data_IF_506055566312
#
_entry.id   IF_506055566312
#
_cell.length_a   1.000
_cell.length_b   1.000
_cell.length_c   1.000
_cell.angle_alpha   90.00
_cell.angle_beta   90.00
_cell.angle_gamma   90.00
#
_symmetry.space_group_name_H-M   'P 1'
#
loop_
_entity.id
_entity.type
_entity.pdbx_description
1 polymer ?
#
# COMPACT_ATOMS: atom_id res chain seq x y z
N UNK A 1 8.75 12.52 2.21
CA UNK A 1 8.52 13.75 1.35
C UNK A 1 7.05 13.97 1.73
N UNK A 2 6.20 13.34 2.42
CA UNK A 2 4.55 13.97 2.67
C UNK A 2 4.93 14.57 4.01
N UNK A 3 6.28 14.64 4.80
CA UNK A 3 6.22 14.70 6.14
C UNK A 3 5.66 16.53 6.27
N UNK A 4 5.56 17.13 7.35
CA UNK A 4 5.23 18.95 7.23
C UNK A 4 6.90 19.16 7.38
N UNK A 5 6.80 20.49 7.14
CA UNK A 5 7.67 21.15 7.45
C UNK A 5 8.54 21.88 8.73
N UNK A 6 7.15 21.84 9.71
CA UNK A 6 7.22 22.47 11.31
C UNK A 6 8.01 20.86 11.96
N UNK A 7 7.80 19.67 11.27
CA UNK A 7 8.18 18.22 11.84
C UNK A 7 9.91 17.89 10.93
N UNK A 8 10.32 18.88 10.21
CA UNK A 8 11.22 18.55 9.80
C UNK A 8 11.63 17.59 8.24
N UNK A 9 10.48 17.93 7.57
CA UNK A 9 9.64 17.41 6.49
C UNK A 9 9.91 18.32 5.22
N UNK A 10 9.72 17.69 3.99
CA UNK A 10 9.54 19.05 2.58
C UNK A 10 8.17 19.32 2.26
N UNK A 11 7.62 18.68 3.57
CA UNK A 11 5.94 19.47 2.73
C UNK A 11 5.61 19.28 1.14
N UNK A 12 6.22 18.11 0.74
CA UNK A 12 5.36 17.86 -0.55
C UNK A 12 3.79 17.49 -1.15
N UNK A 13 3.42 18.07 -2.29
CA UNK A 13 1.74 17.65 -2.41
C UNK A 13 1.77 16.03 -2.56
N UNK A 14 0.78 15.97 -1.95
CA UNK A 14 0.29 14.05 -2.76
C UNK A 14 0.66 14.11 -4.02
N UNK A 15 0.28 14.97 -5.04
CA UNK A 15 0.43 14.61 -6.52
C UNK A 15 2.04 14.47 -6.46
N UNK A 16 2.71 15.55 -5.76
CA UNK A 16 4.87 14.86 -6.28
C UNK A 16 5.16 14.04 -5.51
N UNK A 17 4.17 13.34 -4.13
CA UNK A 17 4.32 12.00 -4.09
C UNK A 17 4.04 10.48 -5.21
N UNK A 18 3.08 11.18 -5.97
CA UNK A 18 2.22 10.55 -6.88
C UNK A 18 3.16 10.19 -7.55
N UNK A 19 3.58 11.63 -8.51
CA UNK A 19 4.45 11.30 -9.34
C UNK A 19 6.08 10.43 -9.49
N UNK A 20 6.91 10.34 -8.14
CA UNK A 20 7.51 9.84 -7.43
C UNK A 20 7.53 8.32 -7.78
N UNK A 21 6.13 7.89 -6.96
CA UNK A 21 5.85 6.82 -6.82
C UNK A 21 5.17 5.89 -8.50
N UNK A 22 4.53 6.89 -9.10
CA UNK A 22 4.43 6.56 -10.63
C UNK A 22 6.26 6.00 -11.06
N UNK A 23 6.95 6.88 -11.07
CA UNK A 23 8.92 6.43 -11.68
C UNK A 23 9.35 4.91 -10.81
N UNK A 24 8.99 4.99 -9.23
CA UNK A 24 9.13 3.74 -8.49
C UNK A 24 8.45 2.34 -9.13
N UNK A 25 7.31 2.27 -9.88
CA UNK A 25 6.29 1.41 -9.99
C UNK A 25 6.98 0.80 -11.35
N UNK A 26 7.76 2.16 -12.21
CA UNK A 26 8.56 2.06 -13.44
C UNK A 26 9.38 0.77 -13.36
N UNK A 27 9.66 0.73 -11.79
CA UNK A 27 11.19 0.60 -11.83
C UNK A 27 10.59 -0.84 -10.98
N UNK A 28 9.98 -1.25 -10.72
CA UNK A 28 9.33 -1.86 -8.98
C UNK A 28 10.28 -1.94 -7.93
N UNK A 29 10.18 -1.33 -7.96
CA UNK A 29 11.38 -0.69 -6.34
C UNK A 29 11.23 -1.34 -5.34
N UNK A 30 11.27 -1.84 -4.44
CA UNK A 30 10.91 -2.54 -3.64
C UNK A 30 11.39 -1.84 -2.17
N UNK A 31 10.90 -2.38 -1.09
CA UNK A 31 10.87 -1.06 -0.10
C UNK A 31 10.45 -0.60 0.88
N UNK A 32 10.73 0.34 2.31
CA UNK A 32 9.98 0.59 3.30
C UNK A 32 9.37 1.51 2.56
N UNK A 33 9.49 2.20 1.40
CA UNK A 33 9.45 3.83 1.14
C UNK A 33 7.91 3.66 1.02
N UNK A 34 7.05 3.28 0.93
CA UNK A 34 5.67 3.39 1.07
C UNK A 34 4.92 3.01 2.36
N UNK A 35 5.23 2.07 3.22
CA UNK A 35 5.05 1.53 4.26
C UNK A 35 5.23 2.80 5.79
N UNK A 36 6.43 3.39 5.27
CA UNK A 36 6.54 4.43 6.27
C UNK A 36 6.57 5.70 5.88
N UNK A 37 7.00 6.12 4.86
CA UNK A 37 7.28 7.35 3.96
C UNK A 37 6.13 7.56 3.61
N UNK A 38 5.09 6.96 3.44
CA UNK A 38 3.95 7.42 3.30
C UNK A 38 2.49 7.28 3.89
N UNK A 39 2.70 5.39 4.50
CA UNK A 39 1.42 5.15 4.91
C UNK A 39 1.21 5.77 6.49
N UNK A 40 2.74 4.86 6.86
CA UNK A 40 2.70 5.48 8.40
C UNK A 40 2.35 6.95 8.46
N UNK A 41 3.34 7.67 7.93
CA UNK A 41 2.75 9.19 8.34
C UNK A 41 1.65 9.93 8.27
N UNK A 42 0.56 9.45 6.75
CA UNK A 42 -1.04 9.59 6.82
C UNK A 42 -1.55 9.07 8.07
N UNK A 43 -0.95 7.92 8.73
CA UNK A 43 -1.67 7.78 9.61
C UNK A 43 -1.29 8.20 10.81
N UNK A 44 -0.28 8.78 10.93
CA UNK A 44 0.48 9.39 12.30
C UNK A 44 -0.32 10.75 11.83
N UNK A 45 -0.46 11.80 11.25
CA UNK A 45 -0.92 12.96 10.69
C UNK A 45 -2.15 12.80 11.29
N UNK A 46 -3.02 11.66 11.37
CA UNK A 46 -4.51 11.31 11.93
C UNK A 46 -4.76 11.00 13.29
N UNK A 47 -3.99 10.18 13.93
CA UNK A 47 -4.00 9.42 14.78
C UNK A 47 -2.63 10.18 16.01
N UNK A 48 -2.08 10.74 15.92
CA UNK A 48 -1.24 11.06 17.15
C UNK A 48 -1.46 12.35 17.39
N UNK A 49 -1.26 13.26 18.39
CA UNK A 49 -0.94 14.44 19.31
C UNK A 49 0.14 14.90 19.05
N UNK A 50 0.56 16.18 19.15
CA UNK A 50 0.97 17.19 18.25
C UNK A 50 2.82 16.85 19.30
N UNK A 51 2.76 16.18 20.48
CA UNK A 51 4.12 16.33 21.24
C UNK A 51 4.57 14.82 20.42
N UNK A 52 3.33 13.69 20.15
CA UNK A 52 3.95 12.68 19.38
C UNK A 52 4.76 12.74 18.26
N UNK A 53 3.50 13.71 17.27
CA UNK A 53 3.80 13.90 15.80
C UNK A 53 5.24 14.85 16.20
N UNK A 54 6.21 16.03 16.75
CA UNK A 54 6.68 16.20 16.77
C UNK A 54 8.39 15.46 17.24
N UNK A 55 7.69 14.41 17.81
CA UNK A 55 8.91 13.57 18.10
C UNK A 55 9.15 12.24 17.21
N UNK A 56 8.11 12.06 16.92
CA UNK A 56 8.21 10.82 15.61
C UNK A 56 8.56 10.80 14.44
N UNK A 57 7.67 11.96 13.39
CA UNK A 57 7.98 12.56 12.26
C UNK A 57 9.30 12.88 11.94
N UNK A 58 9.94 13.72 12.52
CA UNK A 58 11.19 13.84 12.69
C UNK A 58 12.17 12.74 12.38
N UNK A 59 12.23 11.98 12.86
CA UNK A 59 12.67 10.57 12.64
C UNK A 59 12.40 9.67 11.56
N UNK A 60 11.66 9.97 11.15
CA UNK A 60 10.84 9.11 9.91
C UNK A 60 11.60 10.21 8.77
N UNK A 61 11.13 11.47 8.37
CA UNK A 61 12.34 11.97 7.68
C UNK A 61 13.55 11.86 7.23
N UNK A 62 14.15 11.89 8.45
CA UNK A 62 15.41 11.29 8.54
C UNK A 62 15.93 10.03 8.01
N UNK A 63 15.17 9.31 8.00
CA UNK A 63 15.23 7.97 8.05
C UNK A 63 15.65 7.30 9.47
N UNK A 64 16.00 8.24 10.36
CA UNK A 64 16.57 7.17 11.77
C UNK A 64 14.66 5.90 12.15
N UNK A 65 14.13 6.63 11.83
CA UNK A 65 12.93 6.05 11.87
C UNK A 65 12.56 4.80 10.66
N UNK A 66 12.07 4.06 10.74
CA UNK A 66 11.39 2.90 9.64
C UNK A 66 10.10 2.16 10.29
N UNK A 67 8.77 3.29 10.20
CA UNK A 67 7.63 2.65 10.55
C UNK A 67 6.86 1.98 9.76
N UNK A 68 6.02 0.82 9.77
CA UNK A 68 4.90 0.06 9.14
C UNK A 68 3.86 -0.28 10.31
N UNK A 69 2.68 -0.12 9.75
CA UNK A 69 1.63 -0.21 10.41
C UNK A 69 1.52 -1.74 10.58
N UNK A 70 0.81 -2.16 11.38
CA UNK A 70 0.74 -4.17 11.97
C UNK A 70 -0.95 -3.87 11.65
N UNK A 71 -2.01 -3.89 10.98
CA UNK A 71 -3.57 -4.07 11.04
C UNK A 71 -3.85 -5.50 10.82
N UNK A 72 -3.96 -5.76 10.16
CA UNK A 72 -4.45 -7.38 9.80
C UNK A 72 -4.00 -8.16 10.77
N UNK A 73 -5.19 -9.26 11.34
CA UNK A 73 -5.01 -10.54 11.82
C UNK A 73 -5.59 -11.62 11.22
N UNK A 74 -5.12 -12.88 11.88
CA UNK A 74 -5.68 -14.56 10.70
C UNK A 74 -7.10 -14.49 10.61
N UNK A 75 -7.92 -13.64 11.19
CA UNK A 75 -9.52 -13.15 10.69
C UNK A 75 -9.52 -12.99 9.61
N UNK A 76 -8.72 -12.22 9.18
CA UNK A 76 -8.00 -11.61 8.02
C UNK A 76 -9.49 -10.49 7.25
N UNK A 77 -9.30 -9.43 7.13
CA UNK A 77 -10.06 -8.56 6.60
C UNK A 77 -9.51 -7.26 6.80
N UNK A 78 -10.31 -6.22 6.35
CA UNK A 78 -9.71 -4.64 5.80
C UNK A 78 -10.63 -3.68 6.74
N UNK A 79 -11.72 -4.55 7.93
CA UNK A 79 -12.57 -3.92 8.16
C UNK A 79 -12.39 -3.49 9.70
N UNK A 80 -12.67 -2.84 10.61
CA UNK A 80 -12.85 -2.58 12.13
C UNK A 80 -12.48 -4.24 13.00
N UNK A 81 -14.23 -4.77 12.22
CA UNK A 81 -14.51 -5.79 13.16
C UNK A 81 -13.62 -7.14 12.84
N UNK A 82 -12.86 -6.89 12.28
CA UNK A 82 -11.52 -7.88 12.09
C UNK A 82 -10.14 -7.28 12.64
N UNK A 83 -10.19 -6.10 13.76
CA UNK A 83 -9.11 -6.35 14.73
C UNK A 83 -9.74 -6.89 15.98
N UNK A 84 -9.04 -7.74 16.28
CA UNK A 84 -9.51 -8.70 17.46
C UNK A 84 -8.32 -8.76 18.71
N UNK A 85 -7.59 -8.49 18.32
CA UNK A 85 -6.12 -8.31 19.33
C UNK A 85 -6.53 -7.19 20.46
N UNK A 86 -6.52 -7.23 21.45
CA UNK A 86 -6.63 -6.31 22.78
C UNK A 86 -5.44 -6.16 23.34
N UNK A 87 -5.65 -4.65 24.30
CA UNK A 87 -4.53 -4.69 25.31
C UNK A 87 -5.38 -5.01 26.54
N UNK A 88 -4.69 -6.09 27.39
CA UNK A 88 -5.16 -6.92 28.82
C UNK A 88 -4.34 -6.38 29.52
N UNK A 89 -4.76 -5.83 30.85
CA UNK A 89 -3.52 -5.48 31.66
C UNK A 89 -2.30 -4.61 31.74
N UNK A 90 -2.48 -4.18 31.04
CA UNK A 90 -1.24 -3.36 30.06
C UNK A 90 -0.71 -3.98 29.25
N UNK A 91 -0.91 -4.91 28.42
CA UNK A 91 -0.35 -6.31 27.87
C UNK A 91 -0.95 -6.40 26.96
N UNK A 92 0.34 -7.13 25.67
CA UNK A 92 -0.43 -7.43 24.56
C UNK A 92 0.09 -8.77 24.11
N UNK A 93 -0.61 -9.73 23.56
CA UNK A 93 -0.66 -11.05 23.14
C UNK A 93 -1.20 -11.50 22.12
N UNK A 94 -0.81 -11.99 21.44
CA UNK A 94 -1.43 -12.36 19.92
C UNK A 94 -0.49 -12.08 18.73
N UNK A 95 -1.34 -11.90 17.34
CA UNK A 95 -0.29 -11.92 15.82
C UNK A 95 -0.67 -10.98 15.17
N UNK A 96 -0.21 -10.22 14.46
CA UNK A 96 -0.27 -9.65 13.29
C UNK A 96 0.13 -10.40 11.86
N UNK A 97 -0.34 -10.03 11.19
CA UNK A 97 -0.27 -11.00 10.08
C UNK A 97 0.08 -9.87 8.29
N UNK A 98 0.71 -10.15 7.90
CA UNK A 98 1.33 -9.53 6.01
C UNK A 98 1.77 -8.11 6.48
N UNK A 99 2.06 -7.77 7.93
CA UNK A 99 3.03 -6.81 8.08
C UNK A 99 3.95 -6.31 7.16
N UNK A 100 3.63 -5.08 6.13
CA UNK A 100 4.93 -4.86 5.13
C UNK A 100 5.75 -4.50 5.31
N UNK A 101 7.17 -4.87 5.03
CA UNK A 101 8.74 -4.36 5.53
C UNK A 101 8.64 -4.37 6.76
N UNK A 102 7.91 -5.16 7.56
CA UNK A 102 7.99 -5.19 9.02
C UNK A 102 9.40 -5.99 9.78
N UNK A 103 10.12 -6.70 9.11
CA UNK A 103 11.60 -6.97 8.97
C UNK A 103 12.73 -5.93 8.99
N UNK A 104 12.37 -4.66 8.08
CA UNK A 104 13.28 -3.69 8.18
C UNK A 104 12.60 -2.91 9.23
N UNK A 105 11.60 -2.98 9.86
CA UNK A 105 11.06 -1.66 10.34
C UNK A 105 11.61 -1.41 11.95
N UNK A 106 12.24 -0.40 12.57
CA UNK A 106 12.20 -0.17 13.45
C UNK A 106 11.52 0.05 14.54
N UNK A 107 10.16 0.11 13.85
CA UNK A 107 8.58 0.10 14.81
C UNK A 107 7.78 -0.03 14.30
N UNK A 108 6.42 -0.06 14.99
CA UNK A 108 5.08 -0.55 14.39
C UNK A 108 4.16 -0.10 15.06
N UNK A 109 3.17 0.53 14.04
CA UNK A 109 1.76 0.93 14.34
C UNK A 109 1.07 0.36 14.25
N UNK A 110 0.57 -0.52 15.82
CA UNK A 110 -0.61 -1.67 16.06
C UNK A 110 -1.45 -1.29 16.15
N UNK A 111 -2.11 -1.58 15.62
CA UNK A 111 -4.10 -1.62 15.68
C UNK A 111 -4.12 -2.34 16.66
N UNK A 112 -5.21 -2.16 17.93
CA UNK A 112 -5.53 -3.09 18.59
C UNK A 112 -6.84 -2.23 19.15
N UNK A 113 -7.94 -3.55 19.91
CA UNK A 113 -8.84 -3.03 20.52
C UNK A 113 -8.52 -2.37 21.90
N UNK A 114 -8.80 -1.10 22.16
CA UNK A 114 -8.72 -0.71 23.33
C UNK A 114 -9.15 -1.31 25.18
N UNK A 115 -8.43 -0.90 25.99
CA UNK A 115 -8.38 -1.77 27.10
C UNK A 115 -9.82 -1.13 27.93
N UNK A 116 -9.66 0.03 27.67
CA UNK A 116 -11.23 0.61 28.38
C UNK A 116 -12.65 0.30 27.50
N UNK A 117 -11.99 0.53 26.10
CA UNK A 117 -13.48 0.14 25.43
C UNK A 117 -13.02 -0.80 24.21
N UNK A 118 -13.43 -2.05 24.60
CA UNK A 118 -13.27 -3.12 23.39
C UNK A 118 -14.38 -2.75 21.75
N UNK A 119 -15.08 -2.10 22.02
CA UNK A 119 -15.55 -1.50 20.50
C UNK A 119 -14.57 -0.53 19.97
N UNK A 120 -13.65 -0.14 21.09
CA UNK A 120 -13.10 1.22 20.66
C UNK A 120 -11.55 0.64 19.90
N UNK A 121 -11.09 1.16 18.41
CA UNK A 121 -9.31 0.59 18.35
C UNK A 121 -8.74 2.03 19.10
N UNK A 122 -7.49 1.40 19.54
CA UNK A 122 -6.35 2.07 19.92
C UNK A 122 -5.40 1.82 18.93
N UNK A 123 -4.19 3.07 18.34
CA UNK A 123 -3.01 2.27 18.13
C UNK A 123 -1.47 2.99 19.06
N UNK A 124 -0.98 1.81 18.67
CA UNK A 124 0.16 1.58 19.29
C UNK A 124 1.45 1.87 19.07
N UNK A 125 2.15 2.47 19.43
CA UNK A 125 3.73 2.67 18.34
C UNK A 125 4.33 2.09 19.14
N UNK A 126 5.29 1.14 18.96
CA UNK A 126 6.03 0.08 19.55
C UNK A 126 7.36 -0.19 19.02
N UNK A 127 8.64 -0.14 19.65
CA UNK A 127 9.48 -0.36 19.30
C UNK A 127 9.89 -2.16 19.07
N UNK A 128 10.07 -2.18 17.83
CA UNK A 128 10.34 -3.96 17.20
C UNK A 128 11.31 -4.26 17.99
N UNK A 129 12.06 -4.15 19.05
CA UNK A 129 13.06 -4.34 20.00
C UNK A 129 12.49 -4.70 21.48
N UNK A 130 11.12 -4.56 21.75
CA UNK A 130 10.69 -4.88 22.85
C UNK A 130 10.66 -6.31 23.17
N UNK A 131 10.63 -6.23 24.45
CA UNK A 131 10.56 -8.02 25.31
C UNK A 131 9.22 -8.31 24.78
N UNK A 132 9.11 -10.04 23.91
CA UNK A 132 8.23 -10.59 23.66
C UNK A 132 7.88 -10.38 22.38
N UNK A 133 8.20 -9.36 21.18
CA UNK A 133 7.96 -9.54 19.99
C UNK A 133 8.86 -10.35 19.35
N UNK A 134 8.38 -11.32 18.30
CA UNK A 134 8.79 -12.01 17.31
C UNK A 134 8.58 -11.91 16.38
N UNK A 135 9.54 -11.56 14.92
CA UNK A 135 8.82 -11.19 13.68
C UNK A 135 10.02 -12.42 12.67
N UNK A 136 8.73 -12.25 11.97
CA UNK A 136 8.67 -14.08 10.79
C UNK A 136 8.10 -13.33 9.59
N UNK A 137 9.46 -13.58 8.15
CA UNK A 137 9.27 -13.58 6.97
C UNK A 137 8.43 -14.51 6.61
N UNK A 138 7.45 -14.17 5.87
CA UNK A 138 6.18 -14.46 5.09
C UNK A 138 6.63 -14.85 3.58
N UNK A 139 6.26 -16.19 3.21
CA UNK A 139 6.43 -16.33 1.84
C UNK A 139 5.93 -15.75 0.79
N UNK A 140 6.30 -15.53 0.10
CA UNK A 140 5.16 -14.16 -1.01
C UNK A 140 6.06 -14.43 -2.35
N UNK A 141 5.12 -13.55 -3.33
CA UNK A 141 5.77 -13.14 -4.69
C UNK A 141 7.11 -12.48 -4.60
N UNK A 142 7.08 -10.86 -4.19
CA UNK A 142 7.88 -10.17 -4.10
C UNK A 142 7.43 -9.09 -2.72
N UNK A 143 7.15 -9.89 -2.27
CA UNK A 143 7.03 -9.30 -0.57
C UNK A 143 7.97 -9.31 0.53
N UNK A 144 8.04 -7.77 0.85
CA UNK A 144 8.58 -8.08 2.76
C UNK A 144 7.46 -8.28 4.02
N UNK A 145 6.87 -8.79 3.41
CA UNK A 145 5.28 -9.01 4.36
C UNK A 145 5.87 -9.70 5.08
N UNK A 146 5.64 -9.88 6.46
CA UNK A 146 6.17 -10.62 7.45
C UNK A 146 5.10 -11.07 9.05
N UNK A 147 5.05 -11.76 9.51
CA UNK A 147 4.15 -11.94 11.09
C UNK A 147 4.79 -11.37 11.92
N UNK A 148 4.64 -10.98 12.89
CA UNK A 148 4.18 -10.08 14.28
C UNK A 148 4.10 -11.09 15.42
N UNK A 149 4.53 -11.68 15.61
CA UNK A 149 4.15 -12.22 17.35
C UNK A 149 4.13 -11.41 18.54
N UNK A 150 3.07 -11.13 19.62
CA UNK A 150 3.64 -10.07 20.45
C UNK A 150 2.84 -11.54 22.12
N UNK A 151 4.37 -11.43 22.45
CA UNK A 151 3.80 -12.37 23.88
C UNK A 151 4.31 -11.38 24.91
N UNK A 152 3.16 -11.21 25.78
CA UNK A 152 3.22 -10.17 26.52
C UNK A 152 3.67 -8.88 27.21
N UNK A 153 3.74 -8.60 25.72
CA UNK A 153 4.52 -7.49 25.46
C UNK A 153 4.00 -6.32 26.13
N UNK A 154 4.76 -5.36 26.91
CA UNK A 154 4.24 -4.20 27.93
C UNK A 154 3.72 -3.08 27.22
N UNK A 155 2.59 -2.45 27.48
CA UNK A 155 2.22 -1.26 26.61
C UNK A 155 2.10 -0.19 27.90
N UNK A 156 2.36 0.85 27.65
CA UNK A 156 1.96 1.89 28.26
C UNK A 156 1.39 3.47 27.91
N UNK A 157 1.17 3.86 28.55
CA UNK A 157 -0.40 4.95 27.89
C UNK A 157 0.49 5.87 26.94
N UNK A 158 1.77 6.53 26.94
CA UNK A 158 2.86 7.16 26.54
C UNK A 158 2.90 6.36 24.89
N UNK A 159 2.65 5.05 24.69
CA UNK A 159 2.64 4.26 23.32
C UNK A 159 1.60 4.32 23.18
N UNK A 160 0.49 5.13 23.10
CA UNK A 160 -1.23 5.08 23.02
C UNK A 160 -1.02 6.12 22.00
N UNK A 161 -1.38 6.22 20.65
CA UNK A 161 -1.06 7.47 19.59
C UNK A 161 -2.42 8.51 20.30
N UNK A 162 -2.65 9.82 20.19
CA UNK A 162 -3.69 10.32 20.61
C UNK A 162 -4.25 10.45 21.91
N UNK A 163 -5.30 10.68 21.92
CA UNK A 163 -6.26 10.38 23.45
C UNK A 163 -6.51 8.92 23.46
N UNK A 164 -6.30 7.84 24.44
CA UNK A 164 -6.34 6.95 25.00
C UNK A 164 -8.23 6.45 24.97
N UNK A 165 -8.60 7.58 25.32
CA UNK A 165 -10.37 7.13 25.47
C UNK A 165 -11.17 7.32 24.55
N UNK A 166 -10.79 8.00 23.12
CA UNK A 166 -10.98 7.81 21.84
C UNK A 166 -11.22 6.72 21.19
N UNK A 167 -12.08 6.37 20.71
CA UNK A 167 -12.13 5.29 19.10
C UNK A 167 -11.30 6.00 17.31
N UNK A 168 -10.24 5.18 17.89
CA UNK A 168 -8.93 5.80 16.63
C UNK A 168 -9.31 5.14 15.15
N UNK A 169 -9.87 4.31 15.04
CA UNK A 169 -10.75 3.78 13.96
C UNK A 169 -10.73 4.76 12.53
N UNK A 170 -11.67 5.48 12.50
CA UNK A 170 -12.02 6.41 11.59
C UNK A 170 -10.90 7.38 11.08
N UNK A 171 -9.65 7.57 12.71
CA UNK A 171 -8.36 8.33 12.08
C UNK A 171 -7.51 7.24 11.22
N UNK A 172 -7.77 6.42 11.74
CA UNK A 172 -6.57 5.05 11.34
C UNK A 172 -6.42 5.28 9.81
N UNK A 173 -8.49 4.46 9.58
CA UNK A 173 -9.04 4.50 8.27
C UNK A 173 -8.60 5.70 7.25
N UNK A 174 -8.71 7.13 7.47
CA UNK A 174 -8.67 8.23 6.64
C UNK A 174 -6.95 8.01 6.52
N UNK A 175 -6.05 7.64 7.54
CA UNK A 175 -4.75 7.76 7.24
C UNK A 175 -4.31 6.65 5.81
N UNK A 176 -5.32 5.59 5.77
CA UNK A 176 -5.21 4.66 4.83
C UNK A 176 -5.97 5.26 3.32
N UNK A 177 -6.98 5.81 3.66
CA UNK A 177 -7.71 6.23 2.27
C UNK A 177 -6.69 7.36 1.96
N UNK A 178 -6.21 8.52 2.74
CA UNK A 178 -5.25 9.76 2.02
C UNK A 178 -3.57 8.63 1.50
N UNK A 179 -3.15 7.83 1.56
CA UNK A 179 -2.28 6.88 1.53
C UNK A 179 -2.73 6.19 -0.06
N UNK A 180 -4.08 5.48 -0.56
CA UNK A 180 -4.18 4.93 -1.58
C UNK A 180 -3.76 5.03 -3.01
N UNK A 181 -4.57 6.66 -3.24
CA UNK A 181 -3.88 7.45 -4.41
C UNK A 181 -2.53 7.52 -4.83
N UNK A 182 -1.39 7.30 -4.26
CA UNK A 182 -0.17 7.28 -4.23
C UNK A 182 0.34 5.56 -4.27
N UNK A 183 -0.38 4.83 -3.92
CA UNK A 183 -0.40 3.30 -4.18
C UNK A 183 -0.88 3.25 -5.69
N UNK A 184 -1.91 3.41 -5.79
CA UNK A 184 -2.21 3.37 -7.13
C UNK A 184 -1.18 4.08 -8.55
N UNK A 185 -0.34 5.07 -8.32
CA UNK A 185 0.15 5.62 -8.77
C UNK A 185 1.58 4.64 -8.85
N UNK A 186 2.07 4.15 -8.25
CA UNK A 186 3.14 3.09 -8.63
C UNK A 186 2.20 1.77 -9.35
N UNK A 187 0.92 1.39 -9.27
CA UNK A 187 0.38 0.29 -9.87
C UNK A 187 0.69 0.96 -11.40
N UNK A 188 0.09 2.31 -11.51
CA UNK A 188 -0.15 2.97 -12.89
C UNK A 188 1.01 3.02 -14.13
N UNK A 189 2.54 3.18 -13.04
CA UNK A 189 3.91 3.16 -12.87
C UNK A 189 4.82 1.47 -13.68
N UNK A 190 3.90 0.75 -13.02
CA UNK A 190 4.07 -0.77 -13.26
C UNK A 190 3.70 -0.78 -14.63
N UNK A 191 2.23 -0.97 -14.59
CA UNK A 191 1.05 -1.04 -15.71
C UNK A 191 2.16 -0.17 -17.15
N UNK A 192 2.52 1.02 -16.95
CA UNK A 192 3.28 1.84 -18.16
C UNK A 192 4.77 1.02 -18.14
N UNK A 193 5.57 0.68 -17.29
CA UNK A 193 6.38 -0.05 -18.29
C UNK A 193 6.01 -1.39 -18.89
N UNK A 194 5.20 -2.34 -18.14
CA UNK A 194 5.03 -3.23 -18.50
C UNK A 194 4.29 -3.07 -20.64
N UNK A 195 3.52 -1.82 -20.81
CA UNK A 195 2.81 -1.51 -21.93
C UNK A 195 4.45 -1.11 -22.78
N UNK A 196 4.98 -0.42 -22.46
CA UNK A 196 6.13 -0.35 -23.15
C UNK A 196 6.94 -1.12 -23.56
N UNK A 197 7.56 -2.20 -22.71
CA UNK A 197 8.39 -3.48 -23.05
C UNK A 197 7.83 -3.91 -24.04
N UNK A 198 6.34 -4.54 -23.80
CA UNK A 198 5.30 -5.03 -24.83
C UNK A 198 5.67 -4.49 -26.62
N UNK A 199 5.23 -2.86 -26.09
CA UNK A 199 5.22 -2.14 -27.75
C UNK A 199 6.51 -2.50 -27.85
N UNK A 200 7.90 -2.70 -27.10
CA UNK A 200 8.92 -2.39 -28.08
C UNK A 200 9.45 -3.51 -28.42
N UNK A 201 9.28 -4.59 -27.62
CA UNK A 201 8.99 -6.59 -28.21
C UNK A 201 8.22 -6.55 -29.07
N UNK A 202 7.22 -6.15 -29.51
CA UNK A 202 6.04 -6.23 -30.76
C UNK A 202 7.00 -5.52 -31.88
N UNK A 203 7.51 -4.49 -31.78
CA UNK A 203 8.55 -3.53 -32.91
C UNK A 203 9.34 -4.78 -32.99
N UNK A 204 10.03 -4.95 -32.60
CA UNK A 204 11.83 -6.14 -32.60
C UNK A 204 11.67 -7.30 -32.74
N UNK A 205 11.09 -8.26 -32.38
CA UNK A 205 10.70 -9.53 -32.32
C UNK A 205 9.98 -9.68 -33.79
N UNK A 206 10.96 -10.55 -34.69
CA UNK A 206 10.38 -11.49 -35.70
C UNK A 206 10.44 -12.27 -36.02
N UNK A 207 9.08 -12.70 -36.35
CA UNK A 207 8.35 -14.32 -36.64
C UNK A 207 7.72 -14.12 -38.20
N UNK A 208 7.83 -15.29 -38.41
CA UNK A 208 7.18 -15.78 -40.11
C UNK A 208 7.40 -13.94 -41.09
N UNK A 209 8.65 -13.90 -41.20
CA UNK A 209 9.28 -12.64 -41.65
C UNK A 209 8.42 -11.29 -41.41
N UNK A 210 8.34 -10.84 -40.49
CA UNK A 210 8.08 -9.63 -39.98
C UNK A 210 7.58 -9.42 -38.61
N UNK A 211 7.49 -8.15 -37.99
CA UNK A 211 8.13 -7.76 -36.96
C UNK A 211 6.14 -8.92 -35.89
N UNK A 212 6.51 -9.04 -35.01
CA UNK A 212 5.42 -9.79 -34.21
C UNK A 212 3.90 -8.69 -34.26
N UNK A 213 4.04 -7.63 -34.36
CA UNK A 213 3.79 -6.32 -34.10
C UNK A 213 2.35 -6.14 -35.13
N UNK A 214 2.78 -6.54 -36.17
CA UNK A 214 1.91 -6.64 -37.53
C UNK A 214 0.87 -7.60 -37.39
N UNK A 215 0.97 -8.81 -36.53
CA UNK A 215 -0.06 -9.61 -36.24
C UNK A 215 -1.45 -8.98 -35.56
N UNK A 216 -2.74 -8.69 -35.76
CA UNK A 216 -3.59 -8.32 -35.04
C UNK A 216 -4.27 -9.08 -33.36
N UNK A 217 -3.86 -10.32 -33.77
CA UNK A 217 -4.01 -11.32 -32.26
C UNK A 217 -2.68 -10.31 -31.21
N UNK A 218 -1.80 -9.91 -31.91
CA UNK A 218 -0.69 -9.11 -30.69
C UNK A 218 -1.46 -7.84 -30.59
N UNK A 219 -1.21 -6.89 -31.98
CA UNK A 219 -1.78 -5.60 -31.39
C UNK A 219 -3.42 -5.83 -30.29
N UNK A 220 -4.01 -6.79 -30.58
CA UNK A 220 -5.63 -6.33 -29.21
C UNK A 220 -4.95 -7.05 -27.84
N UNK A 221 -3.83 -7.59 -27.67
CA UNK A 221 -3.48 -7.84 -26.50
C UNK A 221 -2.49 -6.14 -26.02
N UNK A 222 -1.80 -6.07 -26.69
CA UNK A 222 -1.27 -4.28 -26.40
C UNK A 222 -2.25 -3.23 -26.14
N UNK A 223 -3.69 -3.12 -27.22
CA UNK A 223 -4.44 -2.44 -27.25
C UNK A 223 -5.27 -2.70 -25.79
N UNK A 224 -5.27 -3.88 -24.77
CA UNK A 224 -6.06 -3.99 -24.03
C UNK A 224 -5.15 -3.60 -22.77
N UNK A 225 -3.81 -3.90 -22.85
CA UNK A 225 -3.03 -3.43 -21.78
C UNK A 225 -3.29 -1.86 -21.52
N UNK A 226 -3.03 -1.23 -22.63
CA UNK A 226 -3.20 0.55 -22.66
C UNK A 226 -4.65 0.61 -22.46
N UNK A 227 -5.39 -0.08 -22.70
CA UNK A 227 -7.15 0.52 -22.02
C UNK A 227 -6.97 0.36 -20.60
N UNK A 228 -6.44 -0.85 -19.76
CA UNK A 228 -6.46 -0.81 -18.50
C UNK A 228 -5.95 0.20 -17.73
N UNK A 229 -4.60 0.29 -18.58
CA UNK A 229 -3.73 1.65 -17.94
C UNK A 229 -4.19 3.22 -18.10
N UNK A 230 -4.78 3.31 -19.01
CA UNK A 230 -5.41 4.67 -19.02
C UNK A 230 -6.40 5.03 -18.30
N UNK A 231 -7.61 4.12 -17.72
CA UNK A 231 -8.23 3.86 -16.94
C UNK A 231 -7.57 3.76 -15.62
N UNK A 232 -6.37 3.10 -15.27
CA UNK A 232 -6.10 3.17 -14.29
C UNK A 232 -5.37 4.52 -13.79
N UNK A 233 -5.09 5.32 -14.81
CA UNK A 233 -4.05 6.58 -14.40
C UNK A 233 -5.23 7.66 -14.16
N UNK A 234 -6.21 7.80 -15.23
CA UNK A 234 -7.34 8.72 -15.10
C UNK A 234 -8.07 8.70 -13.95
N UNK A 235 -8.26 7.54 -13.47
CA UNK A 235 -8.94 7.27 -12.12
C UNK A 235 -7.98 7.71 -10.81
N UNK A 236 -6.90 7.18 -11.14
CA UNK A 236 -5.80 8.12 -9.37
C UNK A 236 -5.71 8.96 -9.60
N UNK A 237 -5.56 10.19 -10.95
CA UNK A 237 -5.75 11.62 -11.26
C UNK A 237 -6.69 12.10 -10.58
N UNK A 238 -8.16 11.68 -10.89
CA UNK A 238 -9.24 12.69 -10.46
C UNK A 238 -9.12 12.18 -8.31
N UNK A 239 -8.80 10.77 -8.27
CA UNK A 239 -8.72 11.19 -6.37
C UNK A 239 -7.98 12.04 -5.68
N UNK A 240 -6.61 11.53 -6.45
CA UNK A 240 -5.12 12.66 -6.34
C UNK A 240 -5.96 14.35 -6.07
N UNK A 241 -6.70 14.53 -7.33
CA UNK A 241 -6.90 15.64 -7.48
C UNK A 241 -8.16 16.44 -6.70
N UNK A 242 -8.84 15.75 -6.18
CA UNK A 242 -9.81 15.32 -5.16
C UNK A 242 -9.85 15.89 -4.01
N UNK A 243 -8.65 15.02 -3.55
CA UNK A 243 -8.44 14.84 -2.06
C UNK A 243 -7.32 15.99 -2.02
N UNK A 244 -6.52 16.35 -2.36
CA UNK A 244 -5.68 17.87 -2.61
C UNK A 244 -6.85 19.09 -2.56
N UNK A 245 -8.07 19.05 -3.74
CA UNK A 245 -8.88 20.12 -3.47
C UNK A 245 -9.41 19.94 -2.46
N UNK A 246 -9.35 18.88 -1.43
CA UNK A 246 -10.78 19.26 -0.16
C UNK A 246 -12.07 18.61 -0.43
N UNK A 247 -12.31 18.19 -1.60
CA UNK A 247 -13.52 17.26 -2.12
C UNK A 247 -13.65 16.28 -1.97
N UNK A 248 -14.82 15.66 -1.36
CA UNK A 248 -15.45 14.40 -1.27
C UNK A 248 -14.53 13.58 -2.49
N UNK A 249 -13.50 12.60 -1.58
CA UNK A 249 -12.83 11.89 -2.67
C UNK A 249 -12.70 10.37 -2.57
N UNK A 250 -13.59 10.37 -1.19
CA UNK A 250 -13.87 8.05 -0.56
C UNK A 250 -14.14 7.55 -2.10
N UNK A 251 -15.38 7.77 -2.82
CA UNK A 251 -15.70 7.13 -4.15
C UNK A 251 -14.26 6.96 -5.00
N UNK A 252 -14.14 7.65 -5.74
CA UNK A 252 -12.99 8.61 -6.63
C UNK A 252 -11.55 7.24 -6.13
N UNK A 253 -11.39 7.32 -4.37
CA UNK A 253 -10.20 6.67 -3.90
C UNK A 253 -10.84 4.79 -4.28
N UNK A 254 -11.74 5.10 -3.38
CA UNK A 254 -11.65 3.37 -4.16
C UNK A 254 -11.93 2.96 -5.40
N UNK A 255 -12.51 3.35 -6.29
CA UNK A 255 -12.37 3.32 -8.13
C UNK A 255 -11.14 3.35 -8.29
N UNK A 256 -10.07 4.19 -7.67
CA UNK A 256 -8.95 4.15 -8.48
C UNK A 256 -8.03 2.58 -8.01
N UNK A 257 -8.25 2.74 -6.80
CA UNK A 257 -7.90 1.58 -6.05
C UNK A 257 -8.15 0.31 -6.92
N UNK A 258 -9.71 -0.10 -6.85
CA UNK A 258 -10.10 -1.11 -7.92
C UNK A 258 -9.96 -1.44 -8.94
N UNK A 259 -9.31 -0.10 -9.98
CA UNK A 259 -9.07 -0.16 -11.04
C UNK A 259 -7.71 -0.54 -11.51
N UNK A 260 -7.07 0.07 -10.30
CA UNK A 260 -5.53 0.27 -10.52
C UNK A 260 -4.90 -1.02 -10.46
N UNK A 261 -5.36 -1.88 -9.13
CA UNK A 261 -4.47 -3.20 -9.07
C UNK A 261 -5.07 -3.98 -9.93
N UNK A 262 -6.52 -4.22 -10.69
CA UNK A 262 -7.00 -4.87 -11.77
C UNK A 262 -6.16 -4.85 -13.01
N UNK A 263 -5.94 -3.68 -13.15
CA UNK A 263 -4.66 -2.87 -14.36
C UNK A 263 -3.56 -3.74 -14.56
N UNK A 264 -3.14 -3.28 -13.34
CA UNK A 264 -1.61 -3.59 -12.94
C UNK A 264 -1.08 -5.56 -13.37
N UNK A 265 -2.40 -6.44 -12.72
CA UNK A 265 -2.23 -7.37 -13.32
C UNK A 265 -2.73 -7.86 -15.05
N UNK A 266 -3.35 -7.54 -15.37
CA UNK A 266 -3.91 -7.69 -16.56
C UNK A 266 -2.69 -7.01 -17.34
N UNK A 267 -1.83 -6.08 -17.34
CA UNK A 267 -0.98 -5.57 -18.16
C UNK A 267 0.21 -6.90 -18.25
N UNK A 268 0.38 -7.02 -16.68
CA UNK A 268 1.33 -8.45 -16.58
C UNK A 268 0.69 -9.65 -17.49
N UNK A 269 -0.46 -10.46 -17.53
CA UNK A 269 -1.44 -11.37 -17.84
C UNK A 269 -1.21 -10.88 -19.67
N UNK A 270 -1.21 -9.92 -20.10
CA UNK A 270 -1.34 -9.54 -21.56
C UNK A 270 0.35 -9.56 -22.01
N UNK A 271 1.17 -8.33 -20.94
CA UNK A 271 2.56 -8.85 -21.41
C UNK A 271 3.38 -9.74 -21.55
N UNK A 272 2.84 -10.81 -20.70
CA UNK A 272 3.30 -12.50 -20.87
C UNK A 272 2.77 -12.92 -22.20
N UNK A 273 1.59 -13.00 -22.14
CA UNK A 273 1.37 -13.17 -23.67
C UNK A 273 2.09 -12.66 -24.74
N UNK A 274 1.73 -11.78 -24.84
CA UNK A 274 2.74 -10.86 -25.97
C UNK A 274 4.22 -11.38 -25.96
N UNK A 275 5.02 -11.57 -24.83
CA UNK A 275 6.43 -12.22 -24.67
C UNK A 275 6.95 -13.19 -24.80
N UNK A 276 5.53 -14.60 -24.22
CA UNK A 276 5.95 -15.63 -25.02
C UNK A 276 6.69 -16.26 -23.70
N UNK A 277 7.50 -17.25 -23.95
CA UNK A 277 8.51 -17.65 -22.88
C UNK A 277 9.76 -16.55 -22.42
N UNK A 278 9.91 -15.68 -23.48
CA UNK A 278 10.81 -14.72 -23.10
C UNK A 278 10.46 -13.91 -21.85
N UNK A 279 9.19 -13.96 -21.73
CA UNK A 279 8.69 -12.89 -20.71
C UNK A 279 8.63 -13.62 -19.40
N UNK A 280 8.98 -15.01 -19.09
CA UNK A 280 8.87 -16.06 -17.90
C UNK A 280 11.11 -15.43 -17.48
N UNK A 281 11.26 -15.57 -18.35
CA UNK A 281 12.99 -14.82 -18.00
C UNK A 281 13.52 -13.67 -16.37
N UNK A 282 13.83 -14.45 -15.85
CA UNK A 282 14.38 -13.49 -14.53
C UNK A 282 14.60 -12.23 -15.76
N UNK A 283 15.72 -12.36 -15.89
CA UNK A 283 16.71 -11.49 -16.14
C UNK A 283 15.72 -10.06 -16.98
N UNK A 284 15.28 -10.66 -17.68
CA UNK A 284 14.05 -9.97 -18.68
C UNK A 284 13.27 -9.21 -18.04
N UNK A 285 13.30 -8.95 -16.49
CA UNK A 285 12.46 -8.27 -16.02
C UNK A 285 10.60 -8.29 -15.60
N UNK A 286 10.08 -8.75 -17.00
CA UNK A 286 8.50 -8.87 -16.96
C UNK A 286 8.20 -9.57 -15.29
N UNK A 287 8.70 -10.97 -15.25
CA UNK A 287 9.00 -11.18 -14.07
C UNK A 287 8.52 -10.46 -12.48
N UNK A 288 9.34 -9.43 -12.50
CA UNK A 288 9.20 -8.61 -11.32
C UNK A 288 8.09 -7.87 -11.11
N UNK A 289 7.51 -7.57 -12.23
CA UNK A 289 6.56 -5.93 -12.34
C UNK A 289 5.11 -7.25 -12.05
N UNK A 290 4.95 -8.96 -12.45
CA UNK A 290 4.10 -10.03 -12.46
C UNK A 290 4.00 -9.96 -10.90
N UNK A 291 5.52 -10.26 -10.26
CA UNK A 291 4.90 -10.60 -8.65
C UNK A 291 4.69 -9.78 -7.76
N UNK A 292 5.39 -8.51 -8.23
CA UNK A 292 4.83 -7.00 -7.90
C UNK A 292 3.35 -6.53 -7.74
N UNK A 293 2.71 -7.14 -8.74
CA UNK A 293 1.54 -6.44 -9.07
C UNK A 293 0.67 -7.89 -8.47
N UNK A 294 0.88 -8.96 -8.43
CA UNK A 294 0.18 -9.92 -7.68
C UNK A 294 0.34 -9.82 -5.95
N UNK A 295 1.54 -9.16 -5.32
CA UNK A 295 1.91 -8.94 -4.12
C UNK A 295 0.55 -7.35 -3.99
N UNK A 296 0.47 -6.58 -4.55
CA UNK A 296 -0.05 -4.93 -4.20
C UNK A 296 -1.45 -5.73 -4.45
N UNK A 297 -1.67 -7.17 -5.29
CA UNK A 297 -3.52 -7.24 -5.71
C UNK A 297 -4.36 -7.19 -4.47
N UNK A 298 -3.71 -7.70 -3.58
CA UNK A 298 -4.59 -7.65 -1.99
C UNK A 298 -3.68 -6.66 -0.77
N UNK A 299 -3.05 -5.98 -0.90
CA UNK A 299 -2.63 -4.90 0.00
C UNK A 299 -3.33 -3.30 0.13
N UNK A 300 -3.91 -3.55 1.24
CA UNK A 300 -4.72 -2.70 1.80
C UNK A 300 -6.38 -2.46 1.41
N UNK A 301 -6.67 -3.78 0.77
CA UNK A 301 -8.12 -4.14 0.15
C UNK A 301 -8.12 -4.33 -1.72
N UNK A 302 -8.87 -5.64 -1.29
CA UNK A 302 -8.33 -6.05 -2.73
C UNK A 302 -9.78 -5.32 -3.60
N UNK A 303 -10.00 -6.01 -5.06
CA UNK A 303 -10.77 -5.15 -5.98
C UNK A 303 -12.39 -5.12 -5.37
N UNK A 304 -12.54 -6.42 -4.94
CA UNK A 304 -13.98 -6.89 -4.33
C UNK A 304 -14.38 -5.66 -3.26
N UNK A 305 -13.04 -5.73 -2.23
CA UNK A 305 -13.48 -4.89 -1.11
C UNK A 305 -13.45 -3.37 -1.76
N UNK A 306 -12.78 -2.47 -2.35
CA UNK A 306 -13.05 -1.58 -3.08
C UNK A 306 -14.50 -1.09 -4.05
N UNK A 307 -15.06 -2.26 -4.29
CA UNK A 307 -16.25 -2.05 -5.05
C UNK A 307 -17.61 -2.41 -4.31
N UNK A 308 -17.23 -3.32 -3.07
CA UNK A 308 -18.19 -3.05 -2.23
C UNK A 308 -18.31 -1.81 -1.28
N UNK A 309 -17.08 -0.95 -1.15
CA UNK A 309 -17.44 0.30 -0.53
C UNK A 309 -18.01 1.48 -1.06
N UNK A 310 -17.53 1.10 -2.80
CA UNK A 310 -18.31 1.87 -3.56
C UNK A 310 -19.71 1.95 -3.47
N UNK A 311 -20.28 0.81 -3.85
CA UNK A 311 -21.81 0.23 -3.72
C UNK A 311 -22.33 0.76 -2.55
N UNK A 312 -21.79 0.81 -1.31
CA UNK A 312 -22.22 1.20 -0.32
C UNK A 312 -22.40 2.86 0.14
N UNK A 313 -21.22 3.79 -0.98
CA UNK A 313 -21.37 5.38 -0.89
C UNK A 313 -22.38 5.81 -1.94
N UNK A 314 -23.07 4.46 -3.06
CA UNK A 314 -23.92 4.96 -3.78
C UNK A 314 -25.03 4.52 -3.45
N UNK A 315 -25.54 4.23 -2.26
CA UNK A 315 -26.38 3.45 -1.82
C UNK A 315 -27.27 2.27 -2.28
N UNK A 316 -26.02 1.22 -2.81
CA UNK A 316 -26.55 -0.03 -3.48
C UNK A 316 -26.31 -1.28 -1.94
#
# INVERSE_FOLDING_TARGET
ILVPEKYGGSENSLTDAAVLYEELGRGPVPGPFFSSGILSVNILLQTANEKQKAEILPKIASGEYIVTPAITEPSYGWDKKYINLSIENNSLTGTKLFVQDGLSATHILCAVRSEKNKDSISIVFIDVNSEGIERKQLEGFLSASSEISFESVKITDDMILGDINTDQWDSLYTGILNSLPILCSYQVGGSQAVFDLSVEYSRTRKQFGQSIGRFQRVQDHIIEIVNHLDAARWTTYEALWKLESNMDSNTSIHLASAVSSEAYLKACDGGHTVHAGIGSLREYGLTLHTQMSRTLYHFLGDPKFHKRKIAKSLNF
#
